data_IF_232394138470
#
_entry.id   IF_232394138470
#
_cell.length_a   1.000
_cell.length_b   1.000
_cell.length_c   1.000
_cell.angle_alpha   90.00
_cell.angle_beta   90.00
_cell.angle_gamma   90.00
#
_symmetry.space_group_name_H-M   'P 1'
#
loop_
_entity.id
_entity.type
_entity.pdbx_description
1 polymer ?
#
# COMPACT_ATOMS: atom_id res chain seq x y z
N UNK A 1 33.04 34.50 23.09
CA UNK A 1 31.88 33.22 22.75
C UNK A 1 32.25 32.73 21.35
N UNK A 2 33.55 31.91 21.23
CA UNK A 2 33.39 30.91 20.24
C UNK A 2 32.82 30.47 19.54
N UNK A 3 32.14 30.53 18.32
CA UNK A 3 31.60 29.44 17.29
C UNK A 3 32.40 28.41 16.65
N UNK A 4 32.40 27.12 17.35
CA UNK A 4 32.81 26.15 16.90
C UNK A 4 31.91 25.56 15.58
N UNK A 5 32.10 25.50 15.07
CA UNK A 5 31.75 25.20 13.74
C UNK A 5 31.95 23.77 13.71
N UNK A 6 30.65 23.20 13.76
CA UNK A 6 31.25 21.32 13.94
C UNK A 6 31.13 20.79 12.37
N UNK A 7 32.81 20.58 12.59
CA UNK A 7 33.89 20.11 11.18
C UNK A 7 32.49 18.75 10.36
N UNK A 8 32.27 18.83 9.35
CA UNK A 8 31.92 17.44 8.60
C UNK A 8 32.42 15.94 8.89
N UNK A 9 31.94 15.12 9.84
CA UNK A 9 32.54 14.14 9.98
C UNK A 9 32.73 13.15 8.27
N UNK A 10 33.97 13.41 7.84
CA UNK A 10 33.89 12.99 6.66
C UNK A 10 34.14 11.07 6.90
N UNK A 11 33.16 10.35 6.69
CA UNK A 11 33.08 9.06 6.81
C UNK A 11 34.38 8.45 5.56
N UNK A 12 35.22 7.97 5.73
CA UNK A 12 36.04 7.15 4.43
C UNK A 12 35.42 6.52 3.41
N UNK A 13 35.79 6.80 1.99
CA UNK A 13 34.86 6.58 0.99
C UNK A 13 34.37 4.65 0.98
N UNK A 14 35.72 4.59 1.59
CA UNK A 14 35.27 2.58 1.63
C UNK A 14 34.38 2.17 2.16
N UNK A 15 34.03 2.66 3.90
CA UNK A 15 32.94 2.39 4.24
C UNK A 15 31.67 2.53 3.55
N UNK A 16 31.71 3.92 2.69
CA UNK A 16 29.86 3.89 2.17
C UNK A 16 29.59 2.62 1.13
N UNK A 17 30.65 1.99 0.47
CA UNK A 17 30.61 1.04 -1.04
C UNK A 17 29.91 -0.16 0.04
N UNK A 18 30.38 -0.54 1.21
CA UNK A 18 31.07 -1.96 2.46
C UNK A 18 29.12 -1.89 3.12
N UNK A 19 28.68 -0.20 3.62
CA UNK A 19 27.12 -0.17 3.78
C UNK A 19 26.34 -0.21 2.87
N UNK A 20 26.48 0.68 1.19
CA UNK A 20 25.71 0.15 0.63
C UNK A 20 25.08 -1.56 -0.18
N UNK A 21 26.51 -2.08 0.04
CA UNK A 21 26.25 -3.32 -0.71
C UNK A 21 25.57 -4.28 0.29
N UNK A 22 25.83 -4.25 1.76
CA UNK A 22 24.90 -4.86 2.80
C UNK A 22 23.80 -4.01 3.16
N UNK A 23 23.05 -2.75 2.98
CA UNK A 23 21.66 -2.65 2.55
C UNK A 23 20.97 -2.57 1.64
N UNK A 24 22.08 -3.46 0.79
CA UNK A 24 21.52 -3.52 -0.42
C UNK A 24 20.32 -4.98 -0.33
N UNK A 25 21.49 -5.81 0.20
CA UNK A 25 21.05 -7.47 -0.03
C UNK A 25 19.52 -7.74 1.24
N UNK A 26 19.34 -6.58 1.94
CA UNK A 26 17.86 -6.57 2.55
C UNK A 26 17.26 -5.58 1.63
N UNK A 27 17.10 -5.08 1.08
CA UNK A 27 15.69 -4.68 0.74
C UNK A 27 15.42 -5.59 -0.54
N UNK A 28 15.48 -7.00 -0.49
CA UNK A 28 15.10 -8.01 -1.71
C UNK A 28 13.96 -8.43 -0.75
N UNK A 29 13.50 -9.04 0.31
CA UNK A 29 13.03 -9.35 0.59
C UNK A 29 11.42 -8.58 1.08
N UNK A 30 10.86 -7.07 1.19
CA UNK A 30 9.86 -6.39 0.95
C UNK A 30 9.76 -6.19 -0.72
N UNK A 31 10.39 -6.87 -1.81
CA UNK A 31 9.87 -6.99 -2.91
C UNK A 31 9.40 -8.40 -3.04
N UNK A 32 10.26 -9.18 -2.94
CA UNK A 32 9.74 -10.90 -2.80
C UNK A 32 8.22 -10.96 -1.98
N UNK A 33 8.00 -10.08 -1.16
CA UNK A 33 7.29 -9.96 -0.46
C UNK A 33 5.71 -9.20 -0.98
N UNK A 34 6.14 -8.13 -1.86
CA UNK A 34 5.23 -7.27 -2.66
C UNK A 34 4.70 -8.32 -4.11
N UNK A 35 5.80 -8.64 -4.42
CA UNK A 35 5.22 -9.98 -5.07
C UNK A 35 3.72 -11.36 -5.22
N UNK A 36 4.38 -11.58 -3.87
CA UNK A 36 3.69 -12.58 -3.14
C UNK A 36 2.04 -12.15 -3.12
N UNK A 37 2.16 -10.73 -2.38
CA UNK A 37 0.79 -9.87 -2.53
C UNK A 37 0.10 -10.34 -3.73
N UNK A 38 0.54 -9.72 -4.73
CA UNK A 38 0.43 -9.09 -5.67
C UNK A 38 -0.17 -10.14 -6.56
N UNK A 39 0.40 -11.39 -6.74
CA UNK A 39 -0.08 -12.83 -7.20
C UNK A 39 -0.80 -13.50 -6.15
N UNK A 40 -1.04 -13.40 -5.14
CA UNK A 40 -2.16 -13.56 -3.65
C UNK A 40 -3.12 -12.72 -4.43
N UNK A 41 -3.33 -11.02 -5.05
CA UNK A 41 -4.47 -10.45 -5.57
C UNK A 41 -4.77 -10.70 -6.28
N UNK A 42 -3.64 -11.31 -7.41
CA UNK A 42 -4.43 -11.53 -8.66
C UNK A 42 -5.66 -13.00 -9.06
N UNK A 43 -4.73 -14.44 -8.33
CA UNK A 43 -5.88 -14.85 -7.46
C UNK A 43 -6.96 -14.46 -6.85
N UNK A 44 -7.06 -13.71 -6.29
CA UNK A 44 -8.37 -12.82 -5.68
C UNK A 44 -9.48 -12.67 -6.79
N UNK A 45 -8.41 -11.82 -7.75
CA UNK A 45 -9.50 -10.71 -8.83
C UNK A 45 -9.91 -12.24 -9.57
N UNK A 46 -9.42 -13.34 -9.61
CA UNK A 46 -9.95 -14.15 -10.84
C UNK A 46 -11.10 -14.88 -9.76
N UNK A 47 -10.54 -15.55 -9.02
CA UNK A 47 -11.94 -15.75 -8.08
C UNK A 47 -13.03 -14.85 -7.86
N UNK A 48 -12.90 -13.94 -7.61
CA UNK A 48 -14.09 -12.89 -7.75
C UNK A 48 -14.66 -12.92 -8.64
N UNK A 49 -14.16 -12.72 -10.22
CA UNK A 49 -14.84 -12.74 -11.24
C UNK A 49 -15.50 -13.99 -11.57
N UNK A 50 -15.02 -15.19 -11.41
CA UNK A 50 -15.24 -16.24 -11.79
C UNK A 50 -16.72 -16.60 -11.17
N UNK A 51 -16.85 -16.07 -9.66
CA UNK A 51 -17.94 -16.25 -8.89
C UNK A 51 -19.39 -15.72 -9.45
N UNK A 52 -18.64 -14.81 -10.59
CA UNK A 52 -20.07 -14.08 -11.32
C UNK A 52 -19.92 -13.99 -12.92
N UNK A 53 -19.25 -15.19 -13.00
CA UNK A 53 -19.29 -15.88 -14.81
C UNK A 53 -18.99 -15.03 -15.80
N UNK A 54 -17.45 -14.33 -14.57
CA UNK A 54 -16.74 -13.01 -15.56
C UNK A 54 -15.52 -13.45 -15.61
N UNK A 55 -14.69 -14.25 -15.48
CA UNK A 55 -13.35 -14.52 -15.21
C UNK A 55 -12.56 -14.94 -16.73
N UNK A 56 -12.73 -13.77 -17.73
CA UNK A 56 -12.23 -13.49 -18.79
C UNK A 56 -10.83 -13.22 -18.17
N UNK A 57 -9.71 -13.70 -18.74
CA UNK A 57 -8.33 -12.81 -18.62
C UNK A 57 -7.89 -11.68 -18.72
N UNK A 58 -8.38 -10.93 -19.49
CA UNK A 58 -8.33 -9.67 -19.87
C UNK A 58 -9.04 -8.67 -18.62
N UNK A 59 -9.90 -9.43 -18.41
CA UNK A 59 -11.04 -8.82 -17.34
C UNK A 59 -10.30 -8.54 -16.12
N UNK A 60 -9.93 -9.88 -15.92
CA UNK A 60 -9.59 -10.43 -14.54
C UNK A 60 -7.91 -9.43 -14.03
N UNK A 61 -7.33 -9.41 -15.65
CA UNK A 61 -5.68 -8.52 -15.46
C UNK A 61 -5.88 -7.14 -15.14
N UNK A 62 -7.69 -6.39 -15.96
CA UNK A 62 -7.89 -5.06 -15.66
C UNK A 62 -8.52 -4.82 -13.96
N UNK A 63 -9.02 -5.57 -13.72
CA UNK A 63 -9.40 -5.69 -11.92
C UNK A 63 -8.48 -6.12 -10.75
N UNK A 64 -7.67 -6.90 -11.19
CA UNK A 64 -6.37 -7.25 -10.35
C UNK A 64 -5.70 -5.67 -10.87
N UNK A 65 -5.01 -4.92 -11.30
CA UNK A 65 -4.34 -3.90 -11.94
C UNK A 65 -5.09 -2.79 -11.33
N UNK A 66 -6.02 -2.53 -11.29
CA UNK A 66 -7.60 -1.77 -10.55
C UNK A 66 -7.23 -1.76 -9.27
N UNK A 67 -7.45 -2.80 -8.88
CA UNK A 67 -7.28 -3.21 -7.15
C UNK A 67 -5.55 -2.63 -6.53
N UNK A 68 -4.74 -3.45 -7.72
CA UNK A 68 -4.00 -2.38 -6.86
C UNK A 68 -3.17 -1.55 -7.30
N UNK A 69 -3.68 -0.94 -7.70
CA UNK A 69 -3.70 0.32 -8.08
C UNK A 69 -4.55 1.78 -7.70
N UNK A 70 -5.40 1.60 -6.92
CA UNK A 70 -6.06 2.10 -6.32
C UNK A 70 -5.95 1.29 -4.88
N UNK A 71 -4.97 0.82 -4.66
CA UNK A 71 -4.54 0.57 -3.31
C UNK A 71 -3.23 0.84 -2.60
N UNK A 72 -2.60 1.47 -4.13
CA UNK A 72 -1.60 2.05 -4.21
C UNK A 72 -2.12 3.78 -3.54
N UNK A 73 -3.09 3.92 -3.95
CA UNK A 73 -3.72 5.37 -4.22
C UNK A 73 -4.09 5.63 -2.87
N UNK A 74 -5.30 4.85 -2.50
CA UNK A 74 -5.64 4.98 -0.63
C UNK A 74 -4.53 5.08 0.32
N UNK A 75 -4.20 3.72 0.45
CA UNK A 75 -2.95 3.21 1.12
C UNK A 75 -2.08 4.46 0.89
N UNK A 76 -0.90 4.21 -0.18
CA UNK A 76 -0.12 5.44 -0.19
C UNK A 76 -0.24 7.13 0.32
N UNK A 77 -1.69 7.43 -0.09
CA UNK A 77 -1.83 8.70 0.63
C UNK A 77 -2.56 8.77 1.90
N UNK A 78 -2.74 7.32 2.71
CA UNK A 78 -2.98 7.56 4.44
C UNK A 78 -1.45 7.19 4.81
N UNK A 79 -0.52 6.41 4.44
CA UNK A 79 0.76 7.23 4.65
C UNK A 79 1.42 8.25 4.88
N UNK A 80 0.91 9.17 3.19
CA UNK A 80 1.83 10.56 3.26
C UNK A 80 0.72 11.17 4.23
N UNK A 81 -0.15 10.90 4.56
CA UNK A 81 -1.44 12.10 5.13
C UNK A 81 -0.64 12.01 6.68
N UNK A 82 -0.77 10.64 7.45
CA UNK A 82 -0.84 10.64 8.42
C UNK A 82 0.64 10.15 9.68
N UNK A 83 1.44 9.73 8.27
CA UNK A 83 2.43 9.00 8.71
C UNK A 83 3.83 9.72 8.47
N UNK A 84 3.98 10.29 7.57
CA UNK A 84 4.77 11.38 6.93
C UNK A 84 5.25 12.17 8.47
N UNK A 85 4.82 12.64 8.96
CA UNK A 85 4.95 13.95 10.40
C UNK A 85 4.73 13.56 11.40
N UNK A 86 4.75 12.36 12.10
CA UNK A 86 4.67 11.43 13.13
C UNK A 86 6.33 11.20 13.81
N UNK A 87 7.00 12.34 13.94
CA UNK A 87 7.24 12.74 15.06
C UNK A 87 6.84 12.82 16.10
N UNK A 88 6.43 11.84 16.70
CA UNK A 88 5.49 12.11 18.42
C UNK A 88 6.30 10.91 19.07
N UNK A 89 7.14 11.70 21.02
CA UNK A 89 7.08 10.53 21.77
C UNK A 89 8.55 11.12 21.79
N UNK A 90 8.53 11.77 22.89
CA UNK A 90 10.48 12.25 23.83
C UNK A 90 11.33 12.91 23.24
N UNK A 91 11.79 12.27 21.59
CA UNK A 91 13.11 12.67 20.71
C UNK A 91 11.89 13.88 19.62
N UNK A 92 12.59 15.37 19.98
CA UNK A 92 12.57 16.24 18.78
C UNK A 92 13.15 16.14 17.74
N UNK A 93 13.14 15.27 17.04
CA UNK A 93 14.13 15.36 15.50
C UNK A 93 12.72 15.05 14.54
N UNK A 94 12.71 16.20 14.20
CA UNK A 94 11.61 16.23 12.86
C UNK A 94 12.54 15.76 11.70
N UNK A 95 11.67 15.17 10.87
CA UNK A 95 12.30 14.70 9.61
C UNK A 95 13.11 15.77 8.49
N UNK A 96 13.98 15.45 8.26
CA UNK A 96 14.92 16.54 7.29
C UNK A 96 14.12 17.13 6.34
N UNK A 97 13.91 18.36 6.11
CA UNK A 97 12.88 18.84 5.13
C UNK A 97 13.26 18.55 3.49
N UNK A 98 14.66 17.98 3.48
CA UNK A 98 14.96 17.34 2.10
C UNK A 98 14.37 16.00 1.90
N UNK A 99 14.45 15.27 2.99
CA UNK A 99 14.06 13.99 2.85
C UNK A 99 12.64 14.00 2.87
N UNK A 100 11.74 14.76 3.76
CA UNK A 100 9.87 14.82 3.43
C UNK A 100 10.01 15.33 2.15
N UNK A 101 10.81 16.07 1.51
CA UNK A 101 10.41 16.75 0.11
C UNK A 101 10.62 14.93 -1.00
N UNK A 102 11.33 14.80 -0.75
CA UNK A 102 12.16 13.62 -1.98
C UNK A 102 11.03 12.35 -1.68
N UNK A 103 10.38 12.58 -0.69
CA UNK A 103 9.45 11.27 0.13
C UNK A 103 8.36 12.11 -0.71
N UNK A 104 7.91 13.21 -0.91
CA UNK A 104 6.46 13.54 -1.34
C UNK A 104 6.97 13.45 -3.19
N UNK A 105 7.99 14.16 -3.56
CA UNK A 105 8.16 13.84 -4.84
C UNK A 105 8.19 12.52 -5.68
N UNK A 106 8.55 11.51 -5.08
CA UNK A 106 8.83 10.00 -5.51
C UNK A 106 7.26 9.81 -5.42
N UNK A 107 6.30 9.74 -4.36
CA UNK A 107 5.34 9.34 -4.14
C UNK A 107 4.27 10.40 -5.15
N UNK A 108 4.34 11.48 -5.51
CA UNK A 108 3.31 12.19 -6.62
C UNK A 108 3.86 11.71 -7.55
N UNK A 109 5.11 10.96 -8.06
CA UNK A 109 5.31 9.40 -8.91
C UNK A 109 4.24 8.67 -9.04
N UNK A 110 4.46 7.99 -7.99
CA UNK A 110 3.86 7.12 -7.80
C UNK A 110 2.58 7.04 -8.14
N UNK A 111 1.51 8.66 -7.19
CA UNK A 111 0.28 8.53 -6.86
C UNK A 111 -0.44 8.71 -8.99
N UNK A 112 0.46 9.55 -9.65
CA UNK A 112 0.13 9.95 -10.61
C UNK A 112 0.39 8.37 -11.12
N UNK A 113 1.30 7.56 -11.99
CA UNK A 113 1.46 6.63 -12.45
C UNK A 113 -0.15 5.31 -11.74
N UNK A 114 0.04 5.16 -10.37
CA UNK A 114 -1.52 5.03 -9.98
C UNK A 114 -2.51 5.00 -10.33
N UNK A 115 -2.74 6.60 -10.41
CA UNK A 115 -4.02 7.01 -10.91
C UNK A 115 -4.75 6.78 -12.01
N UNK A 116 -3.78 7.20 -13.00
CA UNK A 116 -4.01 6.71 -14.09
C UNK A 116 -3.97 5.03 -14.42
N UNK A 117 -3.24 4.04 -14.07
CA UNK A 117 -3.27 3.02 -14.17
C UNK A 117 -5.17 2.01 -13.63
N UNK A 118 -5.54 3.02 -12.30
CA UNK A 118 -6.73 2.94 -12.06
C UNK A 118 -7.67 3.45 -13.05
N UNK A 119 -7.72 4.68 -13.52
CA UNK A 119 -8.48 4.76 -14.65
C UNK A 119 -8.60 4.07 -15.65
N UNK A 120 -7.54 3.97 -16.62
CA UNK A 120 -7.76 2.76 -17.60
C UNK A 120 -7.95 1.44 -17.28
N UNK A 121 -7.50 0.48 -16.35
CA UNK A 121 -7.92 -0.43 -16.01
C UNK A 121 -10.08 0.07 -15.24
N UNK A 122 -10.25 0.62 -14.51
CA UNK A 122 -11.01 0.68 -14.01
C UNK A 122 -12.68 1.34 -15.35
N UNK A 123 -12.09 2.10 -16.11
CA UNK A 123 -13.02 2.45 -17.04
C UNK A 123 -13.26 1.43 -18.03
N UNK A 124 -12.22 -0.23 -18.06
CA UNK A 124 -12.07 -1.40 -19.22
C UNK A 124 -13.30 -2.14 -18.42
N UNK A 125 -12.89 -2.15 -16.93
CA UNK A 125 -13.27 -3.27 -16.33
C UNK A 125 -14.88 -3.18 -16.20
N UNK A 126 -15.25 -1.60 -15.56
CA UNK A 126 -16.68 -1.05 -15.96
C UNK A 126 -17.48 -1.30 -17.45
N UNK A 127 -16.96 -1.47 -18.23
CA UNK A 127 -17.30 -1.10 -19.63
C UNK A 127 -17.43 -2.55 -19.88
N UNK A 128 -16.87 -3.70 -19.92
CA UNK A 128 -17.13 -4.97 -19.79
C UNK A 128 -17.93 -5.91 -18.61
N UNK A 129 -18.40 -4.90 -17.61
CA UNK A 129 -19.14 -5.64 -16.40
C UNK A 129 -20.53 -5.94 -17.01
N UNK A 130 -20.43 -7.00 -16.53
CA UNK A 130 -22.63 -7.88 -16.44
C UNK A 130 -22.79 -6.95 -16.51
N UNK A 131 -23.10 -5.86 -15.32
CA UNK A 131 -24.26 -5.48 -14.99
C UNK A 131 -24.88 -4.19 -15.66
N UNK A 132 -23.26 -3.69 -16.84
CA UNK A 132 -23.71 -2.51 -17.51
C UNK A 132 -24.69 -3.27 -18.82
N UNK A 133 -24.56 -4.66 -19.28
CA UNK A 133 -25.28 -4.81 -20.32
C UNK A 133 -26.60 -5.28 -20.00
N UNK A 134 -26.85 -5.56 -18.41
CA UNK A 134 -27.62 -6.32 -18.40
C UNK A 134 -29.61 -5.34 -17.91
N UNK A 135 -29.51 -3.69 -18.18
CA UNK A 135 -30.10 -2.88 -18.33
C UNK A 135 -30.61 -3.06 -16.87
N UNK A 136 -31.23 -1.64 -15.84
CA UNK A 136 -32.16 -1.14 -15.33
C UNK A 136 -31.99 -1.65 -13.46
N UNK A 137 -31.16 -2.55 -13.30
CA UNK A 137 -30.84 -2.99 -12.12
C UNK A 137 -30.04 -2.54 -11.43
N UNK A 138 -29.21 -1.96 -12.35
CA UNK A 138 -27.50 -1.61 -10.96
C UNK A 138 -27.19 0.34 -11.32
N UNK A 139 -27.86 0.79 -12.31
CA UNK A 139 -27.43 1.82 -12.76
C UNK A 139 -26.85 2.88 -11.59
N UNK A 140 -27.30 3.02 -10.55
CA UNK A 140 -26.22 3.75 -9.68
C UNK A 140 -25.08 3.03 -8.62
N UNK A 141 -25.30 2.27 -8.80
CA UNK A 141 -23.53 1.71 -9.16
C UNK A 141 -22.10 1.65 -9.59
N UNK A 142 -23.03 1.95 -11.51
CA UNK A 142 -21.84 2.49 -12.12
C UNK A 142 -21.62 3.80 -12.24
N UNK A 143 -22.47 4.73 -11.36
CA UNK A 143 -22.36 5.77 -11.35
C UNK A 143 -21.37 5.98 -9.41
N UNK A 144 -21.44 5.17 -9.27
CA UNK A 144 -20.22 5.28 -8.21
C UNK A 144 -18.61 5.16 -8.46
N UNK A 145 -18.95 4.01 -10.11
CA UNK A 145 -17.79 4.19 -10.53
C UNK A 145 -17.30 5.06 -11.46
N UNK A 146 -18.19 6.04 -12.50
CA UNK A 146 -18.23 7.17 -12.62
C UNK A 146 -17.44 8.58 -11.68
N UNK A 147 -18.03 8.41 -10.54
CA UNK A 147 -17.96 8.98 -9.54
C UNK A 147 -15.93 8.63 -8.75
N UNK A 148 -15.78 7.70 -8.74
CA UNK A 148 -14.34 7.24 -8.44
C UNK A 148 -13.36 7.51 -9.98
N UNK A 149 -13.95 7.50 -11.24
CA UNK A 149 -12.66 8.11 -11.87
C UNK A 149 -12.91 9.36 -12.05
N UNK A 150 -14.09 10.09 -11.51
CA UNK A 150 -13.65 11.60 -12.00
C UNK A 150 -12.76 11.88 -10.58
N UNK A 151 -12.77 11.24 -9.27
CA UNK A 151 -11.81 11.16 -8.28
C UNK A 151 -10.55 11.26 -8.35
N UNK A 152 -10.31 9.59 -9.43
CA UNK A 152 -8.70 9.20 -9.79
C UNK A 152 -8.03 10.37 -10.98
N UNK A 153 -8.99 11.09 -11.61
CA UNK A 153 -8.94 12.43 -12.15
C UNK A 153 -7.92 13.17 -11.56
N UNK A 154 -9.09 13.61 -10.44
CA UNK A 154 -8.74 14.77 -9.53
C UNK A 154 -7.73 14.70 -9.04
N UNK A 155 -6.92 13.72 -8.35
CA UNK A 155 -5.72 13.01 -7.91
C UNK A 155 -4.69 12.50 -8.99
N UNK A 156 -4.94 12.74 -9.99
CA UNK A 156 -3.46 12.92 -11.39
C UNK A 156 -3.34 14.47 -11.18
N UNK A 157 -4.32 15.05 -11.14
CA UNK A 157 -4.25 16.52 -11.46
C UNK A 157 -3.73 17.49 -10.05
N UNK A 158 -3.87 16.92 -9.27
CA UNK A 158 -3.27 16.90 -7.50
C UNK A 158 -1.91 16.70 -7.48
N UNK A 159 -1.58 15.45 -8.23
CA UNK A 159 -0.50 14.52 -7.95
C UNK A 159 0.69 15.92 -8.97
N UNK A 160 0.13 16.44 -10.18
CA UNK A 160 1.07 16.80 -10.85
C UNK A 160 0.99 18.76 -10.02
N UNK A 161 0.17 18.82 -10.26
CA UNK A 161 0.11 20.98 -8.83
C UNK A 161 0.77 20.22 -7.93
N UNK A 162 0.96 19.34 -6.96
CA UNK A 162 2.04 19.15 -5.47
C UNK A 162 3.16 18.90 -6.39
N UNK A 163 3.65 18.84 -7.33
CA UNK A 163 5.04 19.07 -7.85
C UNK A 163 5.35 20.38 -8.58
N UNK A 164 4.77 20.90 -8.89
CA UNK A 164 4.79 22.01 -9.42
C UNK A 164 4.78 23.28 -7.75
N UNK A 165 4.02 23.05 -6.92
CA UNK A 165 4.26 23.48 -5.24
C UNK A 165 5.81 22.74 -4.37
N UNK A 166 6.08 21.57 -5.02
CA UNK A 166 7.26 21.23 -4.14
C UNK A 166 8.47 21.65 -4.60
N UNK A 167 8.37 22.06 -5.76
CA UNK A 167 9.57 23.22 -6.53
C UNK A 167 9.84 24.91 -5.86
N UNK A 168 8.76 25.08 -5.49
CA UNK A 168 8.55 26.85 -5.13
C UNK A 168 8.99 27.14 -3.58
N UNK A 169 9.47 26.46 -3.17
CA UNK A 169 10.42 26.54 -1.65
C UNK A 169 9.66 26.80 -0.60
N UNK A 170 10.44 25.99 0.73
CA UNK A 170 9.68 26.22 1.96
C UNK A 170 9.00 24.65 2.09
N UNK A 171 8.59 24.15 3.50
CA UNK A 171 7.75 23.38 4.08
C UNK A 171 6.43 23.50 4.62
N UNK A 172 5.69 25.21 4.02
CA UNK A 172 4.26 25.75 3.98
C UNK A 172 3.65 25.03 3.33
N UNK A 173 3.55 24.19 2.35
CA UNK A 173 2.87 23.68 1.15
C UNK A 173 2.33 22.23 2.44
N UNK A 174 2.93 21.55 2.97
CA UNK A 174 2.42 20.24 3.81
C UNK A 174 1.04 20.16 4.63
N UNK A 175 0.83 21.08 5.25
CA UNK A 175 -0.81 20.83 5.38
C UNK A 175 -1.69 21.07 4.34
N UNK A 176 -1.80 21.30 3.69
CA UNK A 176 -2.06 22.08 2.47
C UNK A 176 -2.57 20.20 1.65
N UNK A 177 -1.13 19.92 1.26
CA UNK A 177 -0.51 18.54 0.80
C UNK A 177 -1.23 17.29 1.72
N UNK A 178 -1.17 17.46 3.35
CA UNK A 178 -1.74 16.43 4.00
C UNK A 178 -3.54 16.83 3.50
N UNK A 179 -3.87 17.75 3.76
CA UNK A 179 -5.42 17.46 3.69
C UNK A 179 -5.87 16.89 2.07
N UNK A 180 -5.26 17.10 0.91
CA UNK A 180 -5.82 16.70 -0.10
C UNK A 180 -5.35 15.05 -0.42
N UNK A 181 -3.90 14.40 0.65
CA UNK A 181 -4.11 13.35 0.66
C UNK A 181 -5.10 12.32 1.76
N UNK A 182 -5.47 13.28 2.38
CA UNK A 182 -6.78 12.41 3.49
C UNK A 182 -7.66 12.51 1.99
N UNK A 183 -8.19 13.70 1.76
CA UNK A 183 -9.10 13.69 0.65
C UNK A 183 -9.18 12.76 -0.28
N UNK A 184 -7.92 12.17 -1.14
CA UNK A 184 -7.69 10.81 -1.59
C UNK A 184 -7.73 9.76 -0.87
N UNK A 185 -6.97 9.43 -0.10
CA UNK A 185 -7.45 8.33 0.83
C UNK A 185 -9.05 7.82 1.14
N UNK A 186 -9.60 8.73 1.90
CA UNK A 186 -10.89 8.77 1.88
C UNK A 186 -11.71 8.40 0.31
N UNK A 187 -11.32 8.92 -0.63
CA UNK A 187 -11.96 8.89 -2.47
C UNK A 187 -11.46 7.43 -2.58
N UNK A 188 -10.15 7.46 -2.59
CA UNK A 188 -10.13 6.01 -3.56
C UNK A 188 -10.55 4.57 -2.26
N UNK A 189 -10.65 4.46 -0.58
CA UNK A 189 -11.12 3.78 -0.13
C UNK A 189 -12.19 3.79 0.04
N UNK A 190 -13.37 4.65 -0.81
CA UNK A 190 -15.15 4.82 -0.90
C UNK A 190 -14.84 3.98 -2.47
N UNK A 191 -14.13 4.18 -3.14
CA UNK A 191 -13.50 3.53 -4.41
C UNK A 191 -13.58 1.83 -4.00
N UNK A 192 -12.99 1.60 -3.66
CA UNK A 192 -12.68 0.30 -2.75
C UNK A 192 -13.76 -0.60 -2.61
N UNK A 193 -14.42 0.13 -1.46
CA UNK A 193 -15.97 -0.39 -0.91
C UNK A 193 -17.06 -0.48 -2.09
N UNK A 194 -16.98 1.04 -3.18
CA UNK A 194 -17.88 0.82 -4.74
C UNK A 194 -17.68 -0.68 -5.00
N UNK A 195 -16.77 -1.08 -5.32
CA UNK A 195 -16.12 -2.18 -6.20
C UNK A 195 -16.18 -3.69 -5.34
N UNK A 196 -15.85 -3.41 -4.31
CA UNK A 196 -16.49 -4.61 -3.56
C UNK A 196 -18.30 -4.59 -3.19
N UNK A 197 -18.66 -3.84 -3.16
CA UNK A 197 -20.49 -3.94 -3.61
C UNK A 197 -20.24 -4.45 -4.69
N UNK A 198 -19.90 -4.40 -5.56
CA UNK A 198 -20.09 -4.76 -7.33
C UNK A 198 -19.69 -6.19 -7.33
N UNK A 199 -18.51 -6.55 -6.61
CA UNK A 199 -18.34 -8.10 -6.91
C UNK A 199 -19.09 -8.74 -5.74
N UNK A 200 -19.92 -8.30 -4.94
CA UNK A 200 -20.97 -9.16 -3.95
C UNK A 200 -22.08 -8.86 -4.14
N UNK A 201 -23.08 -7.87 -4.72
CA UNK A 201 -24.41 -7.61 -5.16
C UNK A 201 -24.17 -8.51 -6.15
N UNK A 202 -24.05 -9.30 -7.63
CA UNK A 202 -24.40 -10.08 -8.40
C UNK A 202 -24.66 -11.39 -8.16
N UNK A 203 -23.42 -11.93 -7.03
CA UNK A 203 -24.00 -12.96 -6.73
C UNK A 203 -24.09 -13.56 -5.40
N UNK A 204 -24.79 -12.62 -4.60
CA UNK A 204 -25.08 -13.11 -3.37
C UNK A 204 -26.27 -11.83 -2.86
N UNK A 205 -27.02 -11.37 -3.87
CA UNK A 205 -27.70 -10.19 -3.60
C UNK A 205 -27.06 -9.03 -2.48
N UNK A 206 -27.94 -8.45 -1.24
CA UNK A 206 -28.17 -7.49 -0.47
C UNK A 206 -27.92 -7.97 0.66
N UNK A 207 -26.66 -8.84 1.04
CA UNK A 207 -26.67 -9.91 1.54
C UNK A 207 -25.24 -8.83 2.50
N UNK A 208 -25.82 -8.04 3.66
CA UNK A 208 -25.21 -7.44 4.54
C UNK A 208 -23.79 -7.56 5.44
N UNK A 209 -23.39 -9.30 5.51
CA UNK A 209 -22.49 -9.71 5.96
C UNK A 209 -21.61 -9.91 4.62
N UNK A 210 -21.59 -10.46 3.75
CA UNK A 210 -20.78 -10.58 2.41
C UNK A 210 -20.22 -9.29 2.04
N UNK A 211 -21.12 -8.34 2.27
CA UNK A 211 -20.51 -7.02 1.30
C UNK A 211 -20.08 -6.53 2.34
N UNK A 212 -19.78 -6.44 3.75
CA UNK A 212 -19.28 -6.15 5.12
C UNK A 212 -17.97 -6.93 5.07
N UNK A 213 -18.17 -8.36 5.00
CA UNK A 213 -16.66 -8.86 4.66
C UNK A 213 -16.08 -8.65 3.65
N UNK A 214 -16.49 -8.13 2.50
CA UNK A 214 -15.83 -7.72 1.29
C UNK A 214 -15.22 -6.12 1.75
N UNK A 215 -16.23 -5.64 1.67
CA UNK A 215 -15.23 -4.24 2.51
C UNK A 215 -14.49 -4.06 3.25
N UNK A 216 -14.55 -4.87 4.13
CA UNK A 216 -12.85 -4.95 5.55
C UNK A 216 -12.07 -5.99 4.77
N UNK A 217 -12.10 -7.02 3.74
CA UNK A 217 -11.00 -7.94 2.89
C UNK A 217 -10.41 -6.65 2.58
N UNK A 218 -10.84 -5.66 1.46
CA UNK A 218 -10.34 -4.63 0.35
C UNK A 218 -10.11 -3.26 1.47
N UNK A 219 -10.28 -2.80 1.95
CA UNK A 219 -9.83 -2.04 2.76
C UNK A 219 -8.35 -2.57 3.72
N UNK A 220 -8.68 -3.03 4.43
CA UNK A 220 -7.20 -4.06 4.84
C UNK A 220 -6.03 -3.99 4.25
N UNK A 221 -6.50 -4.86 2.34
CA UNK A 221 -5.72 -4.96 1.54
C UNK A 221 -5.15 -3.84 1.37
N UNK A 222 -6.10 -2.33 0.86
CA UNK A 222 -5.75 -1.19 0.49
C UNK A 222 -5.03 -0.36 1.28
N UNK A 223 -5.12 -0.70 2.53
CA UNK A 223 -3.89 0.25 3.23
C UNK A 223 -2.46 -0.35 3.48
N UNK A 224 -2.63 -1.98 3.84
CA UNK A 224 -1.43 -2.73 3.57
C UNK A 224 -0.59 -3.09 2.56
N UNK A 225 -1.27 -2.76 1.38
CA UNK A 225 -1.10 -3.10 -0.07
C UNK A 225 0.14 -1.57 -0.27
N UNK A 226 -0.92 -0.75 -0.28
CA UNK A 226 -0.61 0.95 -0.41
C UNK A 226 0.49 0.97 0.67
N UNK A 227 0.62 1.02 1.71
CA UNK A 227 1.58 1.11 3.07
C UNK A 227 3.06 0.37 2.55
N UNK A 228 2.97 -1.03 2.09
CA UNK A 228 3.94 -1.83 1.77
C UNK A 228 4.86 -0.53 0.67
N UNK A 229 3.88 -0.31 -0.38
CA UNK A 229 4.47 0.44 -1.92
C UNK A 229 4.96 2.00 -1.36
N UNK A 230 4.44 2.44 -0.17
CA UNK A 230 4.91 3.55 0.35
C UNK A 230 6.53 3.38 0.55
N UNK A 231 6.48 2.57 1.73
CA UNK A 231 7.54 2.23 2.48
C UNK A 231 8.33 1.86 1.18
N UNK A 232 8.66 0.85 0.50
CA UNK A 232 9.29 0.05 -0.83
C UNK A 232 9.66 1.11 -1.93
N UNK A 233 8.95 2.12 -2.49
CA UNK A 233 8.39 3.02 -3.06
C UNK A 233 9.00 4.13 -3.02
N UNK A 234 8.73 4.83 -2.01
CA UNK A 234 9.00 6.26 -1.80
C UNK A 234 9.74 6.16 -0.67
N UNK A 235 9.81 6.03 0.82
CA UNK A 235 10.11 6.27 2.17
C UNK A 235 11.55 5.70 1.55
N UNK A 236 12.07 4.18 1.12
CA UNK A 236 13.50 3.82 1.34
C UNK A 236 14.00 4.87 0.36
N UNK A 237 13.85 5.04 -1.00
CA UNK A 237 14.43 5.21 -1.85
C UNK A 237 15.04 7.08 -1.94
N UNK A 238 14.20 7.59 -1.00
CA UNK A 238 14.14 8.80 -0.17
C UNK A 238 15.26 9.07 0.77
N UNK A 239 15.08 8.13 1.33
CA UNK A 239 15.94 8.49 2.63
C UNK A 239 17.16 7.99 2.15
N UNK A 240 17.72 6.77 1.08
CA UNK A 240 18.76 6.38 0.48
C UNK A 240 19.25 7.87 -0.19
N UNK A 241 18.61 8.59 -0.90
CA UNK A 241 18.89 10.53 -1.16
C UNK A 241 19.29 10.69 -0.26
N UNK A 242 19.34 11.04 1.28
CA UNK A 242 18.84 11.72 2.17
C UNK A 242 19.98 11.49 3.42
N UNK A 243 21.10 10.76 2.99
CA UNK A 243 21.68 9.74 4.45
C UNK A 243 22.32 10.50 5.29
N UNK A 244 21.27 10.72 6.56
CA UNK A 244 21.80 11.27 8.25
C UNK A 244 20.84 10.12 9.17
N UNK A 245 21.41 10.58 10.10
CA UNK A 245 20.86 9.69 11.58
C UNK A 245 19.10 10.13 11.31
N UNK A 246 18.98 11.50 11.22
CA UNK A 246 17.46 11.99 11.33
C UNK A 246 16.56 11.22 10.47
N UNK A 247 16.75 10.98 9.16
CA UNK A 247 16.03 10.37 8.15
C UNK A 247 16.19 8.95 8.34
N UNK A 248 17.15 8.23 8.63
CA UNK A 248 17.15 7.04 9.32
C UNK A 248 16.05 6.43 10.12
N UNK A 249 16.29 7.51 11.71
CA UNK A 249 15.34 7.66 12.22
C UNK A 249 13.59 8.01 12.10
N UNK A 250 13.40 8.67 11.48
CA UNK A 250 12.35 8.83 10.43
C UNK A 250 11.88 7.59 9.70
N UNK A 251 12.32 7.69 8.99
CA UNK A 251 11.98 6.24 7.89
C UNK A 251 11.68 4.74 8.78
N UNK A 252 12.62 4.65 10.06
CA UNK A 252 12.44 3.19 10.86
C UNK A 252 10.76 3.87 11.68
N UNK A 253 10.92 4.95 12.15
CA UNK A 253 9.81 5.15 12.98
C UNK A 253 8.11 4.78 12.08
N UNK A 254 8.46 5.16 10.66
CA UNK A 254 7.23 4.75 9.49
C UNK A 254 7.00 4.10 9.72
N UNK A 255 7.99 3.06 9.52
CA UNK A 255 7.80 1.63 9.41
C UNK A 255 7.50 0.83 10.37
N UNK A 256 7.99 0.95 11.68
CA UNK A 256 7.21 0.62 13.16
C UNK A 256 5.49 0.87 13.03
N UNK A 257 5.15 1.82 12.29
CA UNK A 257 3.99 1.96 12.28
C UNK A 257 3.46 1.34 11.02
N UNK A 258 3.89 0.83 10.10
CA UNK A 258 3.40 -0.18 8.73
C UNK A 258 3.49 -1.38 9.58
N UNK A 259 4.54 -1.69 10.59
CA UNK A 259 3.91 -3.11 11.12
C UNK A 259 3.24 -3.14 11.70
N UNK A 260 2.46 -2.35 12.91
CA UNK A 260 1.40 -2.49 13.69
C UNK A 260 -0.21 -2.27 12.73
N UNK A 261 0.37 -1.69 11.74
CA UNK A 261 -1.07 -1.63 10.93
C UNK A 261 -0.88 -3.46 10.08
N UNK A 262 -0.03 -3.94 10.13
CA UNK A 262 -0.04 -5.14 9.52
C UNK A 262 -0.18 -6.38 10.40
N UNK A 263 0.22 -5.84 11.58
CA UNK A 263 -0.96 -6.94 12.57
C UNK A 263 -2.17 -6.70 12.91
N UNK A 264 -3.13 -5.62 12.50
CA UNK A 264 -4.00 -5.79 12.39
C UNK A 264 -4.79 -6.10 10.45
N UNK A 265 -4.30 -5.73 9.63
CA UNK A 265 -4.58 -5.87 8.38
C UNK A 265 -4.53 -7.34 8.13
N UNK A 266 -3.41 -8.18 8.23
CA UNK A 266 -3.04 -9.37 7.76
C UNK A 266 -3.63 -10.01 8.58
N UNK A 267 -4.50 -10.29 9.58
CA UNK A 267 -5.62 -11.06 9.97
C UNK A 267 -6.97 -11.36 9.64
N UNK A 268 -7.06 -9.47 9.50
CA UNK A 268 -8.44 -9.28 8.36
C UNK A 268 -8.30 -10.01 7.21
N UNK A 269 -7.40 -9.26 6.35
CA UNK A 269 -7.08 -10.39 5.27
C UNK A 269 -7.90 -11.87 5.12
N UNK A 270 -6.68 -12.38 6.31
CA UNK A 270 -6.65 -14.14 6.44
C UNK A 270 -8.59 -14.22 6.40
N UNK A 271 -8.72 -13.32 7.64
CA UNK A 271 -9.98 -14.21 8.15
C UNK A 271 -11.69 -13.98 7.52
N UNK A 272 -11.55 -12.82 6.66
CA UNK A 272 -12.18 -12.23 5.57
C UNK A 272 -12.41 -13.24 4.61
N UNK A 273 -10.81 -13.34 4.26
CA UNK A 273 -10.51 -14.31 2.81
C UNK A 273 -11.07 -15.43 2.95
N UNK A 274 -11.26 -16.00 4.20
CA UNK A 274 -11.51 -17.27 4.32
C UNK A 274 -12.71 -17.63 4.36
N UNK A 275 -13.61 -16.74 5.06
CA UNK A 275 -15.16 -16.25 5.27
C UNK A 275 -15.68 -16.47 3.58
N UNK A 276 -14.91 -15.50 2.58
CA UNK A 276 -15.57 -15.57 1.70
C UNK A 276 -15.35 -16.48 0.69
N UNK A 277 -14.06 -17.52 1.03
CA UNK A 277 -13.61 -18.63 0.14
C UNK A 277 -14.49 -19.76 0.99
N UNK A 278 -14.58 -19.85 2.05
CA UNK A 278 -16.10 -20.40 2.73
C UNK A 278 -17.30 -20.54 2.04
N UNK A 279 -17.70 -19.06 1.64
CA UNK A 279 -19.29 -19.47 1.05
C UNK A 279 -19.06 -19.57 -0.34
N UNK A 280 -18.18 -19.75 -1.19
CA UNK A 280 -17.72 -20.18 -2.46
C UNK A 280 -18.09 -21.60 -3.05
N UNK A 281 -17.12 -22.36 -1.67
CA UNK A 281 -16.83 -23.63 -1.91
C UNK A 281 -16.98 -24.41 -0.73
N UNK A 282 -17.82 -24.23 0.35
CA UNK A 282 -17.45 -24.76 1.79
C UNK A 282 -15.81 -24.97 2.23
N UNK A 283 -15.78 -26.14 3.22
CA UNK A 283 -14.81 -26.26 4.04
C UNK A 283 -14.49 -27.95 3.66
N UNK A 284 -15.16 -28.61 2.51
CA UNK A 284 -14.49 -29.63 2.33
C UNK A 284 -13.41 -29.83 2.03
N UNK A 285 -12.56 -30.50 2.52
CA UNK A 285 -11.19 -30.92 2.02
C UNK A 285 -11.04 -31.63 0.32
N UNK A 286 -11.99 -33.11 0.08
CA UNK A 286 -12.37 -33.55 -1.02
C UNK A 286 -12.54 -32.20 -2.23
N UNK A 287 -13.73 -31.37 -2.08
CA UNK A 287 -13.63 -30.60 -3.45
C UNK A 287 -12.87 -28.97 -3.20
N UNK A 288 -12.05 -28.71 -2.45
CA UNK A 288 -10.51 -28.13 -2.38
C UNK A 288 -9.62 -28.53 -3.35
N UNK A 289 -9.38 -30.37 -3.15
CA UNK A 289 -7.79 -30.63 -3.92
C UNK A 289 -8.62 -30.99 -5.03
N UNK A 290 -9.96 -31.50 -5.62
CA UNK A 290 -10.71 -32.02 -6.55
C UNK A 290 -10.60 -30.56 -7.64
N UNK A 291 -10.80 -29.60 -7.29
CA UNK A 291 -11.42 -28.53 -8.17
C UNK A 291 -10.17 -27.71 -8.12
N UNK A 292 -9.95 -27.12 -9.38
CA UNK A 292 -9.31 -26.13 -9.62
C UNK A 292 -9.51 -24.36 -8.77
N UNK A 293 -11.07 -24.49 -8.37
CA UNK A 293 -10.91 -23.50 -7.58
C UNK A 293 -10.19 -23.40 -6.37
N UNK A 294 -10.67 -24.90 -5.96
CA UNK A 294 -9.99 -25.06 -4.33
C UNK A 294 -8.37 -25.33 -4.62
N UNK A 295 -8.11 -25.48 -5.68
CA UNK A 295 -6.21 -25.48 -5.55
C UNK A 295 -5.87 -24.32 -5.80
N UNK A 296 -6.71 -22.86 -6.23
CA UNK A 296 -6.24 -21.96 -6.39
C UNK A 296 -6.53 -20.78 -5.08
N UNK A 297 -7.19 -21.43 -3.86
CA UNK A 297 -7.53 -21.12 -2.98
C UNK A 297 -6.82 -21.40 -2.02
N UNK A 298 -5.82 -22.76 -2.28
CA UNK A 298 -4.87 -23.35 -1.52
C UNK A 298 -3.62 -22.39 -1.86
N UNK A 299 -3.38 -22.22 -3.15
CA UNK A 299 -2.16 -21.35 -3.37
C UNK A 299 -1.90 -20.20 -2.66
N UNK A 300 -3.36 -19.69 -3.01
CA UNK A 300 -3.61 -18.17 -1.93
C UNK A 300 -3.30 -18.29 -0.42
N UNK A 301 -3.39 -19.29 -0.11
CA UNK A 301 -3.43 -19.49 1.78
C UNK A 301 -1.71 -19.82 1.95
N UNK A 302 -1.33 -20.51 0.92
CA UNK A 302 0.27 -21.14 0.82
C UNK A 302 1.27 -19.63 0.77
N UNK A 303 0.47 -18.90 -0.36
CA UNK A 303 1.20 -17.52 -0.47
C UNK A 303 1.03 -16.84 0.79
N UNK A 304 0.02 -16.30 1.28
CA UNK A 304 -0.27 -15.72 2.82
C UNK A 304 0.59 -16.20 3.72
N UNK A 305 0.51 -17.51 3.61
CA UNK A 305 1.32 -18.20 4.98
C UNK A 305 2.78 -17.85 4.67
N UNK A 306 3.45 -17.99 3.42
CA UNK A 306 4.39 -17.45 2.88
C UNK A 306 5.30 -16.13 3.40
N UNK A 307 3.87 -15.45 3.30
CA UNK A 307 4.48 -13.76 3.77
C UNK A 307 4.62 -13.52 5.06
N UNK A 308 3.44 -14.16 5.91
CA UNK A 308 3.42 -14.48 7.65
C UNK A 308 4.95 -15.13 8.11
N UNK A 309 5.59 -16.25 7.38
CA UNK A 309 7.15 -16.75 7.43
C UNK A 309 7.70 -15.19 7.15
N UNK A 310 7.91 -14.75 6.24
CA UNK A 310 8.11 -13.64 5.95
C UNK A 310 8.24 -12.43 6.73
N UNK A 311 7.20 -12.40 7.22
CA UNK A 311 6.71 -11.05 8.37
C UNK A 311 7.79 -11.45 9.60
N UNK A 312 7.38 -12.94 10.11
CA UNK A 312 8.14 -13.16 11.35
C UNK A 312 9.17 -13.16 11.62
N UNK A 313 10.07 -14.04 10.51
CA UNK A 313 11.57 -14.17 10.47
C UNK A 313 12.19 -13.18 9.70
N UNK A 314 11.65 -11.94 9.06
CA UNK A 314 12.58 -10.95 8.75
C UNK A 314 13.17 -10.04 9.51
N UNK A 315 14.25 -9.90 10.47
CA UNK A 315 14.54 -9.14 11.82
C UNK A 315 14.76 -7.49 10.74
N UNK A 316 14.17 -7.47 9.99
CA UNK A 316 14.18 -6.20 9.01
C UNK A 316 15.06 -4.97 9.58
N UNK A 317 14.57 -4.96 11.21
CA UNK A 317 15.00 -3.56 11.53
C UNK A 317 15.21 -4.00 12.90
N UNK A 318 15.02 -5.33 13.77
CA UNK A 318 15.19 -5.70 14.82
C UNK A 318 16.99 -5.40 15.34
N UNK A 319 17.94 -6.28 13.51
CA UNK A 319 19.30 -6.54 13.54
C UNK A 319 19.94 -5.35 12.38
N UNK A 320 20.10 -4.63 12.97
CA UNK A 320 21.38 -3.14 12.37
C UNK A 320 20.34 -2.06 11.65
N UNK A 321 20.38 -0.72 12.58
CA UNK A 321 19.95 0.29 12.09
C UNK A 321 21.42 0.55 10.86
N UNK A 322 21.17 1.38 9.76
CA UNK A 322 21.68 1.25 8.99
C UNK A 322 23.48 2.38 9.15
N UNK A 323 23.29 2.56 10.04
CA UNK A 323 24.39 2.80 11.24
C UNK A 323 24.95 1.53 11.94
N UNK A 324 25.99 0.77 11.43
CA UNK A 324 26.46 -0.15 11.85
C UNK A 324 26.59 0.11 13.69
N UNK A 325 25.68 -0.92 14.41
CA UNK A 325 26.27 -0.70 15.84
C UNK A 325 25.31 -0.31 16.61
N UNK A 326 24.20 0.27 16.23
CA UNK A 326 22.71 0.75 16.94
C UNK A 326 21.81 -0.41 16.70
N UNK A 327 21.35 -1.45 17.34
CA UNK A 327 20.25 -2.51 17.11
C UNK A 327 19.09 -1.99 17.69
N UNK A 328 18.90 -0.98 18.83
CA UNK A 328 17.44 -0.25 19.32
C UNK A 328 17.79 0.87 19.43
N UNK A 329 16.29 1.79 19.13
CA UNK A 329 16.72 3.40 19.10
C UNK A 329 16.79 3.70 20.91
N UNK A 330 16.40 2.96 21.30
CA UNK A 330 16.30 3.12 22.87
C UNK A 330 17.71 3.14 23.35
N UNK A 331 18.58 2.32 22.96
CA UNK A 331 19.99 2.49 22.71
C UNK A 331 20.92 3.23 22.75
N UNK A 332 20.33 4.35 21.79
CA UNK A 332 20.64 5.84 21.89
C UNK A 332 20.16 7.16 23.04
N UNK A 333 20.50 6.85 24.18
CA UNK A 333 20.68 7.44 25.36
C UNK A 333 21.55 8.52 25.03
N UNK A 334 21.06 9.73 24.47
CA UNK A 334 21.70 10.86 23.98
C UNK A 334 21.90 11.46 25.16
N UNK A 335 22.87 10.63 26.28
CA UNK A 335 22.82 11.60 27.55
C UNK A 335 23.02 13.20 27.91
N UNK A 336 22.38 13.76 28.75
CA UNK A 336 22.08 15.06 28.93
C UNK A 336 24.09 16.70 28.15
#
# INVERSE_FOLDING_TARGET
MSNQIATPVLLPTRDISLLSTKLLDRYVLPKVAMVLITVSAAAGAWLSLRGIGAAQPDLVAAKWLYFLALSITAGGSVWGAFYTRSSYGEQDVDAPPLFLRREFEAFARLLVYASLAALATGAYALARHPLLAGGRGAAWLSWLVVLELMVLLGMVLVGLAGRLELHAGGIDWLPGLQRWLKAAATLSLLGLLGMAALDVVPREGTDAAAILTRWVHLAAFGVWFGGAAWNVFVAVPAARAVLSFETVFSAASQLEQFRKVVRIALPAVVLTGTYQAYRMLGFDPSVLLALPLGALILLKLGLIASLAVIFITCPMWRACSPIAGVCDITDIDVGP
#
